data_IF_296568990488
#
_entry.id   IF_296568990488
#
_cell.length_a   1.000
_cell.length_b   1.000
_cell.length_c   1.000
_cell.angle_alpha   90.00
_cell.angle_beta   90.00
_cell.angle_gamma   90.00
#
_symmetry.space_group_name_H-M   'P 1'
#
loop_
_entity.id
_entity.type
_entity.pdbx_description
1 polymer ?
#
# COMPACT_ATOMS: atom_id res chain seq x y z
N UNK A 1 -29.57 9.40 -3.13
CA UNK A 1 -28.87 9.71 -4.11
C UNK A 1 -27.95 8.71 -4.80
N UNK A 2 -28.33 8.29 -6.17
CA UNK A 2 -27.52 6.77 -6.53
C UNK A 2 -26.31 7.40 -6.94
N UNK A 3 -25.21 6.59 -6.63
CA UNK A 3 -23.84 6.09 -6.75
C UNK A 3 -23.81 5.04 -8.07
N UNK A 4 -23.49 5.82 -9.03
CA UNK A 4 -23.51 5.25 -10.67
C UNK A 4 -21.89 5.02 -10.93
N UNK A 5 -20.98 5.43 -10.34
CA UNK A 5 -19.98 4.63 -10.76
C UNK A 5 -19.58 3.36 -10.31
N UNK A 6 -19.59 2.42 -11.09
CA UNK A 6 -18.82 0.96 -11.09
C UNK A 6 -17.25 1.74 -10.73
N UNK A 7 -16.52 1.17 -9.95
CA UNK A 7 -14.89 1.31 -9.37
C UNK A 7 -14.38 1.73 -11.26
N UNK A 8 -14.28 3.35 -11.20
CA UNK A 8 -14.08 4.07 -12.26
C UNK A 8 -12.74 3.84 -12.12
N UNK A 9 -11.33 2.76 -12.37
CA UNK A 9 -10.56 3.13 -12.07
C UNK A 9 -9.41 4.22 -12.30
N UNK A 10 -10.13 5.32 -12.35
CA UNK A 10 -9.46 6.60 -12.65
C UNK A 10 -8.12 6.76 -11.38
N UNK A 11 -7.22 6.18 -11.80
CA UNK A 11 -6.21 6.16 -10.77
C UNK A 11 -6.40 6.64 -9.05
N UNK A 12 -6.02 5.57 -8.04
CA UNK A 12 -5.85 5.78 -6.98
C UNK A 12 -4.42 6.77 -6.68
N UNK A 13 -4.52 7.97 -6.42
CA UNK A 13 -4.06 9.12 -5.68
C UNK A 13 -2.47 8.39 -5.00
N UNK A 14 -3.09 7.78 -3.69
CA UNK A 14 -2.28 7.44 -3.13
C UNK A 14 -2.02 5.72 -2.47
N UNK A 15 -1.84 5.23 -1.83
CA UNK A 15 -1.45 3.38 -0.94
C UNK A 15 -1.36 3.62 0.31
N UNK A 16 -1.96 2.65 0.84
CA UNK A 16 -1.60 2.68 2.20
C UNK A 16 -0.30 1.53 2.20
N UNK A 17 1.00 1.51 2.25
CA UNK A 17 1.95 0.70 2.75
C UNK A 17 2.65 0.25 4.15
N UNK A 18 2.63 -1.01 3.73
CA UNK A 18 3.01 -1.67 5.69
C UNK A 18 4.22 -2.60 5.00
N UNK A 19 5.33 -2.89 5.70
CA UNK A 19 6.17 -3.78 6.27
C UNK A 19 6.35 -4.81 7.03
N UNK A 20 6.73 -6.36 6.64
CA UNK A 20 6.47 -7.34 7.68
C UNK A 20 7.96 -6.80 7.91
N UNK A 21 8.12 -5.88 9.67
CA UNK A 21 8.58 -6.31 10.52
C UNK A 21 9.21 -7.76 10.91
N UNK A 22 10.78 -7.74 10.84
CA UNK A 22 11.13 -9.21 11.75
C UNK A 22 10.37 -9.64 12.86
N UNK A 23 9.87 -10.45 13.80
CA UNK A 23 9.24 -10.60 14.96
C UNK A 23 7.73 -10.46 15.34
N UNK A 24 7.55 -8.97 14.02
CA UNK A 24 5.91 -7.95 13.97
C UNK A 24 5.05 -9.17 13.58
N UNK A 25 4.09 -9.53 14.63
CA UNK A 25 2.85 -10.35 13.40
C UNK A 25 1.62 -9.36 13.04
N UNK A 26 0.57 -9.44 12.52
CA UNK A 26 -0.29 -8.79 11.87
C UNK A 26 -1.34 -7.92 12.78
N UNK A 27 -1.21 -8.43 14.07
CA UNK A 27 -2.17 -8.43 14.76
C UNK A 27 -1.43 -7.55 16.24
N UNK A 28 -0.14 -7.28 16.49
CA UNK A 28 0.77 -6.36 17.08
C UNK A 28 0.42 -4.86 16.46
N UNK A 29 1.11 -4.33 17.48
CA UNK A 29 0.90 -2.32 17.24
C UNK A 29 1.37 -1.95 16.00
N UNK A 30 2.26 -2.85 15.50
CA UNK A 30 2.89 -2.54 14.24
C UNK A 30 2.48 -3.52 12.66
N UNK A 31 1.86 -3.96 13.15
CA UNK A 31 1.11 -5.39 12.01
C UNK A 31 0.36 -4.50 11.63
N UNK A 32 0.70 -5.77 9.88
CA UNK A 32 -0.11 -5.07 9.27
C UNK A 32 -1.87 -4.57 8.95
N UNK A 33 -2.60 -5.59 10.06
CA UNK A 33 -3.75 -5.19 9.96
C UNK A 33 -4.07 -4.23 10.99
N UNK A 34 -3.42 -4.33 12.07
CA UNK A 34 -3.52 -3.26 12.65
C UNK A 34 -3.44 -1.83 12.89
N UNK A 35 -2.38 -1.34 11.63
CA UNK A 35 -2.47 -0.57 10.80
C UNK A 35 -3.43 -0.05 10.09
N UNK A 36 -3.82 -1.30 9.11
CA UNK A 36 -4.73 -0.92 8.51
C UNK A 36 -6.39 -0.69 9.44
N UNK A 37 -6.55 -1.00 10.52
CA UNK A 37 -7.15 -0.84 10.98
C UNK A 37 -7.44 0.74 11.33
N UNK A 38 -6.07 1.39 11.94
CA UNK A 38 -6.14 2.72 12.25
C UNK A 38 -6.46 3.50 11.29
N UNK A 39 -5.66 3.13 9.88
CA UNK A 39 -6.23 4.08 8.79
C UNK A 39 -7.77 4.01 8.33
N UNK A 40 -8.29 2.79 8.35
CA UNK A 40 -9.92 2.54 8.21
C UNK A 40 -10.62 3.48 8.96
N UNK A 41 -10.16 3.57 10.37
CA UNK A 41 -10.66 4.34 11.51
C UNK A 41 -10.70 5.96 11.08
N UNK A 42 -9.31 6.30 10.40
CA UNK A 42 -9.19 7.61 10.01
C UNK A 42 -10.14 7.86 8.64
N UNK A 43 -10.32 7.27 7.78
CA UNK A 43 -11.16 7.27 6.34
C UNK A 43 -12.46 7.40 6.59
N UNK A 44 -13.14 6.47 7.48
CA UNK A 44 -14.84 6.27 8.15
C UNK A 44 -15.01 7.81 8.55
N UNK A 45 -13.85 8.74 8.93
CA UNK A 45 -14.42 10.37 9.45
C UNK A 45 -14.90 10.82 8.32
N UNK A 46 -13.98 10.74 6.93
CA UNK A 46 -14.33 11.32 5.53
C UNK A 46 -15.73 10.49 5.03
N UNK A 47 -16.02 9.41 5.00
CA UNK A 47 -17.25 8.44 4.61
C UNK A 47 -18.81 8.78 5.08
N UNK A 48 -19.55 8.34 4.08
CA UNK A 48 -21.35 8.49 4.69
C UNK A 48 -21.52 6.93 4.00
N UNK A 49 -20.73 5.74 3.82
CA UNK A 49 -20.63 4.74 3.91
C UNK A 49 -19.34 3.78 4.29
N UNK A 50 -19.95 1.99 4.18
CA UNK A 50 -18.47 1.12 3.85
C UNK A 50 -19.27 0.48 3.16
N UNK A 51 -18.92 0.04 2.29
CA UNK A 51 -19.11 -1.54 1.62
C UNK A 51 -18.36 -2.42 2.15
N UNK A 52 -19.02 -3.90 2.37
CA UNK A 52 -18.29 -5.05 3.08
C UNK A 52 -18.62 -6.07 1.99
N UNK A 53 -17.72 -6.75 1.70
CA UNK A 53 -17.90 -7.68 0.87
C UNK A 53 -17.50 -9.25 1.35
N UNK A 54 -18.05 -10.20 1.53
CA UNK A 54 -18.20 -10.95 2.56
C UNK A 54 -18.07 -12.02 1.76
N UNK A 55 -17.05 -13.72 2.20
CA UNK A 55 -17.52 -14.74 1.57
C UNK A 55 -19.07 -15.14 2.28
N UNK A 56 -20.11 -15.69 1.38
CA UNK A 56 -21.26 -16.27 2.00
C UNK A 56 -20.79 -17.82 2.20
N UNK A 57 -20.00 -18.47 1.93
CA UNK A 57 -19.69 -20.01 3.02
C UNK A 57 -19.23 -19.68 4.04
N UNK A 58 -18.66 -18.44 4.75
CA UNK A 58 -18.44 -18.14 6.06
C UNK A 58 -19.38 -17.51 6.76
N UNK A 59 -19.96 -18.62 7.58
CA UNK A 59 -21.00 -18.17 9.10
C UNK A 59 -20.90 -17.09 10.21
N UNK A 60 -19.26 -16.68 10.25
CA UNK A 60 -19.13 -16.02 11.16
C UNK A 60 -19.38 -14.35 11.10
N UNK A 61 -19.79 -13.84 10.06
CA UNK A 61 -20.67 -12.64 9.46
C UNK A 61 -22.49 -12.43 9.74
N UNK A 62 -23.21 -13.54 10.14
CA UNK A 62 -24.32 -13.24 10.57
C UNK A 62 -24.85 -12.11 11.16
N UNK A 63 -24.10 -11.49 12.22
CA UNK A 63 -24.67 -10.36 13.00
C UNK A 63 -24.49 -8.73 11.35
N UNK A 64 -23.49 -9.05 10.57
CA UNK A 64 -22.97 -8.09 9.53
C UNK A 64 -24.56 -8.29 8.32
N UNK A 65 -25.01 -9.64 8.57
CA UNK A 65 -26.42 -9.95 7.44
C UNK A 65 -27.23 -9.91 7.69
N UNK A 66 -27.29 -9.87 9.17
CA UNK A 66 -28.58 -9.10 10.16
C UNK A 66 -28.46 -7.44 10.05
N UNK A 67 -27.98 -7.06 10.23
CA UNK A 67 -28.01 -5.47 11.03
C UNK A 67 -27.64 -4.71 9.25
N UNK A 68 -26.52 -5.00 8.60
CA UNK A 68 -26.63 -4.33 7.56
C UNK A 68 -27.50 -4.47 6.05
N UNK A 69 -27.94 -3.23 5.16
CA UNK A 69 -28.07 -3.88 4.02
C UNK A 69 -27.54 -4.49 3.03
N UNK A 70 -28.10 -5.40 2.39
CA UNK A 70 -27.36 -6.22 1.29
C UNK A 70 -27.76 -5.38 0.08
N UNK A 71 -26.46 -5.25 -0.41
CA UNK A 71 -26.51 -3.94 -1.85
C UNK A 71 -27.07 -4.94 -2.85
N UNK A 72 -27.74 -4.74 -3.54
CA UNK A 72 -28.76 -5.30 -5.03
C UNK A 72 -27.77 -5.25 -5.92
N UNK A 73 -27.08 -6.47 -6.92
CA UNK A 73 -26.37 -6.86 -8.10
C UNK A 73 -26.21 -5.50 -8.26
N UNK A 74 -27.53 -4.68 -8.78
CA UNK A 74 -27.04 -4.07 -9.95
C UNK A 74 -26.58 -2.41 -9.71
N UNK A 75 -26.12 -2.92 -8.12
CA UNK A 75 -25.86 -1.61 -7.35
C UNK A 75 -23.99 -1.74 -6.58
N UNK A 76 -24.40 -3.45 -6.79
CA UNK A 76 -22.73 -4.05 -6.13
C UNK A 76 -21.34 -3.32 -6.73
N UNK A 77 -20.71 -3.07 -6.21
CA UNK A 77 -19.07 -2.47 -6.96
C UNK A 77 -18.11 -3.37 -6.55
N UNK A 78 -18.32 -4.19 -6.06
CA UNK A 78 -17.05 -5.73 -6.15
C UNK A 78 -17.30 -6.39 -6.87
N UNK A 79 -16.56 -6.27 -8.15
CA UNK A 79 -16.44 -7.46 -8.96
C UNK A 79 -16.57 -8.91 -8.88
N UNK A 80 -17.52 -9.84 -9.21
CA UNK A 80 -17.51 -11.14 -8.58
C UNK A 80 -17.96 -11.22 -7.13
N UNK A 81 -18.28 -10.45 -6.12
CA UNK A 81 -18.98 -10.60 -5.08
C UNK A 81 -20.61 -10.35 -5.42
N UNK A 82 -21.15 -11.77 -4.75
CA UNK A 82 -22.95 -11.56 -4.61
C UNK A 82 -23.05 -11.40 -3.26
N UNK A 83 -22.16 -10.71 -2.25
CA UNK A 83 -22.24 -10.82 -0.77
C UNK A 83 -21.69 -9.66 -0.47
N UNK A 84 -22.36 -8.16 -0.99
CA UNK A 84 -22.04 -6.84 -0.52
C UNK A 84 -23.10 -6.66 0.15
N UNK A 85 -22.41 -6.27 1.68
CA UNK A 85 -22.87 -5.38 2.34
C UNK A 85 -22.74 -4.03 2.51
N UNK A 86 -23.82 -3.29 2.99
CA UNK A 86 -23.84 -1.55 2.91
C UNK A 86 -23.89 -1.08 4.50
N UNK A 87 -22.78 -0.67 5.37
CA UNK A 87 -23.02 0.49 6.71
C UNK A 87 -23.41 1.80 6.47
N UNK A 88 -24.15 2.40 6.86
CA UNK A 88 -24.25 3.23 7.16
C UNK A 88 -22.99 4.15 7.95
N UNK A 89 -22.53 5.32 7.74
CA UNK A 89 -21.65 6.34 8.66
C UNK A 89 -22.46 7.27 9.02
N UNK A 90 -22.31 7.96 10.41
CA UNK A 90 -21.55 7.29 11.51
C UNK A 90 -22.08 6.16 12.34
N UNK A 91 -23.45 5.87 11.63
CA UNK A 91 -24.48 4.96 12.77
C UNK A 91 -23.72 3.84 12.84
N UNK A 92 -23.42 3.22 11.91
CA UNK A 92 -23.23 1.71 11.94
C UNK A 92 -21.39 1.71 11.90
N UNK A 93 -20.86 2.61 12.48
CA UNK A 93 -19.19 2.83 12.44
C UNK A 93 -19.25 1.67 13.62
N UNK A 94 -19.63 1.36 14.94
CA UNK A 94 -19.01 0.53 15.85
C UNK A 94 -19.26 -0.81 15.29
N UNK A 95 -19.90 -1.41 14.50
CA UNK A 95 -20.21 -2.46 13.75
C UNK A 95 -19.11 -3.03 13.07
N UNK A 96 -18.75 -1.74 11.94
CA UNK A 96 -17.91 -2.01 11.19
C UNK A 96 -16.78 -2.26 11.78
N UNK A 97 -16.33 -1.41 12.92
CA UNK A 97 -14.86 -1.71 13.83
C UNK A 97 -15.25 -3.07 15.03
N UNK A 98 -16.35 -3.42 14.82
CA UNK A 98 -16.54 -4.74 15.52
C UNK A 98 -15.57 -6.15 14.52
N UNK A 99 -16.51 -5.88 13.24
CA UNK A 99 -15.75 -6.66 12.29
C UNK A 99 -14.30 -6.74 11.89
N UNK A 100 -13.76 -5.84 12.19
CA UNK A 100 -12.48 -5.35 11.38
C UNK A 100 -11.60 -6.09 12.42
N UNK A 101 -11.54 -5.81 13.95
CA UNK A 101 -11.15 -6.17 15.13
C UNK A 101 -10.61 -7.76 15.34
N UNK A 102 -8.97 -7.88 15.11
CA UNK A 102 -8.82 -9.20 15.54
C UNK A 102 -8.33 -9.56 17.09
N UNK A 103 -8.86 -10.08 17.67
CA UNK A 103 -8.44 -10.60 19.11
C UNK A 103 -6.70 -10.63 18.95
N UNK A 104 -6.11 -10.69 20.32
CA UNK A 104 -4.48 -10.92 20.40
C UNK A 104 -4.16 -12.40 20.06
N UNK A 105 -4.11 -12.85 19.52
CA UNK A 105 -3.56 -14.26 18.89
C UNK A 105 -4.61 -15.55 18.59
N UNK A 106 -5.85 -14.26 18.27
CA UNK A 106 -7.12 -15.50 17.45
C UNK A 106 -6.70 -15.85 16.16
N UNK A 107 -6.16 -16.68 15.43
CA UNK A 107 -5.81 -17.19 14.41
C UNK A 107 -6.73 -17.57 13.61
N UNK A 108 -8.64 -17.54 14.03
CA UNK A 108 -9.79 -17.93 13.50
C UNK A 108 -10.19 -16.30 12.88
N UNK A 109 -9.93 -15.51 13.85
CA UNK A 109 -10.39 -14.03 13.56
C UNK A 109 -9.43 -13.53 12.40
N UNK A 110 -7.89 -13.74 12.29
CA UNK A 110 -7.54 -13.51 11.54
C UNK A 110 -6.95 -13.95 10.34
N UNK A 111 -7.97 -15.26 10.26
CA UNK A 111 -8.31 -15.86 9.27
C UNK A 111 -9.67 -15.28 8.56
N UNK A 112 -10.46 -14.84 8.80
CA UNK A 112 -11.50 -13.79 8.55
C UNK A 112 -11.59 -12.76 8.02
N UNK A 113 -10.77 -11.99 8.17
CA UNK A 113 -10.36 -11.21 8.46
C UNK A 113 -9.46 -10.65 7.30
N UNK A 114 -8.60 -11.56 6.27
CA UNK A 114 -7.92 -11.76 5.17
C UNK A 114 -8.78 -12.50 4.17
N UNK A 115 -9.39 -13.70 4.42
CA UNK A 115 -9.47 -14.48 3.34
C UNK A 115 -11.19 -14.27 3.12
N UNK A 116 -12.02 -14.40 4.35
CA UNK A 116 -13.17 -14.38 4.31
C UNK A 116 -13.93 -12.68 4.42
N UNK A 117 -13.33 -11.57 4.72
CA UNK A 117 -13.58 -10.42 4.40
C UNK A 117 -12.90 -10.27 2.86
N UNK A 118 -13.61 -10.32 1.97
CA UNK A 118 -13.13 -10.39 0.66
C UNK A 118 -12.74 -8.99 0.46
N UNK A 119 -13.97 -8.06 0.18
CA UNK A 119 -13.71 -6.40 -0.60
C UNK A 119 -13.70 -5.45 0.26
N UNK A 120 -13.13 -4.52 0.80
CA UNK A 120 -13.42 -3.37 1.87
C UNK A 120 -13.23 -2.26 1.02
N UNK A 121 -14.50 -1.15 0.96
CA UNK A 121 -14.56 0.46 0.48
C UNK A 121 -15.13 1.61 2.00
N UNK A 122 -14.52 2.12 1.84
CA UNK A 122 -15.00 3.78 2.41
C UNK A 122 -15.78 4.68 1.20
N UNK A 123 -17.11 5.35 1.20
CA UNK A 123 -17.44 5.78 0.28
C UNK A 123 -18.09 6.90 0.33
N UNK A 124 -18.28 8.23 0.02
CA UNK A 124 -18.85 9.27 0.09
C UNK A 124 -20.29 9.11 -1.12
N UNK A 125 -20.74 10.29 -0.80
CA UNK A 125 -22.17 10.45 -1.59
C UNK A 125 -21.63 10.21 -3.46
N UNK A 126 -20.14 10.90 -3.24
CA UNK A 126 -19.78 11.37 -4.69
C UNK A 126 -18.64 10.26 -5.28
N UNK A 127 -17.51 9.55 -4.92
CA UNK A 127 -16.53 8.79 -4.87
C UNK A 127 -16.08 7.70 -3.64
N UNK A 128 -15.74 6.55 -3.86
CA UNK A 128 -14.72 6.23 -3.19
C UNK A 128 -13.85 6.97 -2.33
N UNK A 129 -13.25 6.61 -1.05
CA UNK A 129 -11.90 7.03 -0.68
C UNK A 129 -10.99 5.99 -0.48
N UNK A 130 -11.20 5.39 -0.04
CA UNK A 130 -10.47 3.93 0.47
C UNK A 130 -10.97 2.77 0.02
N UNK A 131 -9.97 1.58 -0.67
CA UNK A 131 -10.73 -0.14 -1.54
C UNK A 131 -9.31 -0.56 -0.36
N UNK A 132 -9.52 -1.91 0.05
CA UNK A 132 -8.77 -2.75 0.16
C UNK A 132 -9.20 -4.44 -0.13
N UNK A 133 -8.03 -5.03 -0.63
CA UNK A 133 -8.35 -6.64 -0.34
C UNK A 133 -7.83 -6.87 0.35
N UNK A 134 -7.92 -7.67 1.34
CA UNK A 134 -7.18 -7.89 2.86
C UNK A 134 -5.73 -8.76 2.32
N UNK A 135 -6.28 -9.84 2.04
CA UNK A 135 -5.12 -10.70 1.92
C UNK A 135 -4.21 -10.29 0.94
N UNK A 136 -4.68 -9.05 -0.30
CA UNK A 136 -4.23 -8.83 -1.10
C UNK A 136 -2.78 -7.52 -0.46
N UNK A 137 -1.88 -7.61 -0.17
CA UNK A 137 -1.80 -5.75 0.34
C UNK A 137 -0.84 -5.12 -0.27
N UNK A 138 -0.72 -5.70 -1.63
CA UNK A 138 -1.29 -4.39 -2.81
C UNK A 138 -2.23 -3.70 -3.27
N UNK A 139 -3.08 -4.18 -2.86
CA UNK A 139 -4.58 -3.51 -3.06
C UNK A 139 -5.07 -2.72 -1.62
N UNK A 140 -4.63 -1.61 -1.11
CA UNK A 140 -4.64 -0.71 -0.13
C UNK A 140 -4.59 0.68 -0.34
N UNK A 141 -5.34 0.97 -1.71
CA UNK A 141 -5.53 1.81 -2.18
C UNK A 141 -6.28 3.08 -1.50
N UNK A 142 -6.02 4.51 -1.87
CA UNK A 142 -7.14 5.99 -1.27
C UNK A 142 -6.61 6.48 -2.67
N UNK A 143 -8.41 7.22 -2.71
CA UNK A 143 -8.59 8.21 -3.58
C UNK A 143 -8.76 9.47 -2.47
N UNK A 144 -7.60 10.49 -2.86
CA UNK A 144 -7.62 11.43 -2.20
C UNK A 144 -8.01 12.87 -3.30
N UNK A 145 -8.53 12.73 -3.99
CA UNK A 145 -8.13 13.62 -5.19
C UNK A 145 -9.29 14.69 -5.29
N UNK A 146 -10.54 14.38 -4.16
CA UNK A 146 -11.46 15.04 -3.77
C UNK A 146 -11.92 15.22 -2.40
N UNK A 147 -11.06 15.20 -1.32
CA UNK A 147 -10.80 14.47 -0.30
C UNK A 147 -9.14 15.09 0.57
N UNK A 148 -10.00 16.63 0.84
CA UNK A 148 -8.83 17.75 1.53
C UNK A 148 -8.83 17.20 2.84
N UNK A 149 -7.16 16.80 3.07
CA UNK A 149 -6.72 16.98 4.65
C UNK A 149 -6.66 15.36 4.86
N UNK A 150 -7.56 14.09 4.05
CA UNK A 150 -7.05 12.81 4.56
C UNK A 150 -6.13 12.32 4.37
N UNK A 151 -5.23 13.12 3.28
CA UNK A 151 -3.40 12.02 3.35
C UNK A 151 -2.36 13.22 4.66
N UNK A 152 -3.21 14.43 4.90
CA UNK A 152 -2.71 14.68 5.86
C UNK A 152 -2.89 14.24 7.45
N UNK A 153 -3.83 13.90 7.74
CA UNK A 153 -4.42 13.02 8.72
C UNK A 153 -4.19 11.69 8.96
N UNK A 154 -4.20 11.18 7.80
CA UNK A 154 -3.35 9.26 7.97
C UNK A 154 -1.85 9.48 8.60
N UNK A 155 -1.09 10.93 7.42
CA UNK A 155 0.22 10.97 7.94
C UNK A 155 0.64 11.39 9.52
N UNK A 156 -0.43 11.77 10.14
CA UNK A 156 -0.18 12.30 11.56
C UNK A 156 -0.68 11.04 11.94
N UNK A 157 -1.36 10.42 11.55
CA UNK A 157 -2.14 8.85 12.50
C UNK A 157 -0.79 8.33 12.43
N UNK A 158 -0.16 7.93 11.42
CA UNK A 158 0.64 6.72 10.76
C UNK A 158 2.29 7.26 11.44
N UNK A 159 2.34 8.50 11.77
CA UNK A 159 3.81 9.40 12.15
C UNK A 159 5.12 8.41 12.93
N UNK A 160 3.93 7.73 14.03
CA UNK A 160 5.12 6.92 15.40
C UNK A 160 4.81 5.59 14.96
N UNK A 161 4.22 5.10 13.51
CA UNK A 161 4.20 3.78 13.74
C UNK A 161 4.79 3.02 12.36
N UNK A 162 6.37 2.95 13.03
CA UNK A 162 7.32 2.22 11.75
C UNK A 162 6.87 1.23 11.09
N UNK A 163 7.33 1.19 9.95
CA UNK A 163 6.97 -0.12 8.88
C UNK A 163 6.01 0.38 8.49
N UNK A 164 4.95 1.32 8.22
CA UNK A 164 3.81 2.09 7.45
C UNK A 164 3.94 3.32 7.00
N UNK A 165 3.37 3.71 5.92
CA UNK A 165 3.58 4.95 5.30
C UNK A 165 2.59 4.52 4.44
N UNK A 166 1.78 6.16 4.08
CA UNK A 166 0.76 6.74 2.64
C UNK A 166 2.00 7.26 1.85
N UNK A 167 1.67 6.50 0.79
CA UNK A 167 2.90 7.23 -0.53
C UNK A 167 2.20 7.26 -2.00
N UNK A 168 2.30 8.13 -2.49
CA UNK A 168 1.75 8.23 -3.78
C UNK A 168 1.75 7.19 -4.31
N UNK A 169 0.49 6.84 -5.55
CA UNK A 169 0.25 5.78 -6.25
C UNK A 169 1.36 5.27 -7.12
N UNK A 170 1.77 6.34 -7.66
CA UNK A 170 2.74 6.69 -8.83
C UNK A 170 3.59 6.16 -8.58
N UNK A 171 4.45 6.54 -7.41
CA UNK A 171 5.75 5.68 -6.75
C UNK A 171 6.35 7.24 -6.13
N UNK A 172 7.97 7.31 -5.53
CA UNK A 172 7.81 8.35 -4.39
C UNK A 172 8.80 9.67 -5.51
N UNK A 173 9.37 8.53 -6.33
CA UNK A 173 10.33 9.74 -7.11
C UNK A 173 10.28 8.92 -8.72
N UNK A 174 10.00 9.60 -9.51
CA UNK A 174 10.33 9.20 -11.13
C UNK A 174 11.20 10.50 -12.02
N UNK A 175 12.08 9.64 -13.00
CA UNK A 175 12.60 10.67 -13.31
C UNK A 175 13.23 9.77 -14.84
N UNK A 176 13.76 10.61 -15.80
CA UNK A 176 14.39 10.57 -16.98
C UNK A 176 15.57 10.49 -17.30
N UNK A 177 16.59 9.61 -17.74
CA UNK A 177 18.18 10.10 -18.39
C UNK A 177 18.29 9.57 -19.17
N UNK A 178 18.95 10.05 -20.63
CA UNK A 178 18.86 9.58 -22.00
C UNK A 178 17.58 9.01 -23.17
N UNK A 179 17.30 7.45 -22.51
CA UNK A 179 15.78 6.89 -23.03
C UNK A 179 15.78 6.01 -22.29
N UNK A 180 16.51 6.28 -20.65
CA UNK A 180 16.34 5.07 -19.87
C UNK A 180 14.70 5.75 -18.41
N UNK A 181 13.75 5.52 -18.37
CA UNK A 181 12.87 5.75 -17.01
C UNK A 181 12.95 4.90 -16.10
N UNK A 182 13.14 5.68 -14.61
CA UNK A 182 13.41 5.00 -13.13
C UNK A 182 12.66 5.71 -12.73
N UNK A 183 11.85 4.38 -11.92
CA UNK A 183 10.43 4.68 -11.15
C UNK A 183 11.27 4.08 -9.68
N UNK A 184 11.19 5.12 -8.43
CA UNK A 184 11.26 4.36 -7.21
C UNK A 184 9.82 4.60 -6.35
N UNK A 185 9.78 2.94 -6.77
CA UNK A 185 8.57 2.29 -5.10
C UNK A 185 8.56 2.30 -4.29
N UNK A 186 7.68 2.47 -3.35
CA UNK A 186 7.97 1.68 -1.78
C UNK A 186 8.60 0.58 -1.91
N UNK A 187 8.41 -0.25 -2.51
CA UNK A 187 9.05 -1.58 -2.43
C UNK A 187 10.26 -2.18 -3.36
N UNK A 188 10.55 -1.09 -4.53
CA UNK A 188 11.22 -1.57 -5.10
C UNK A 188 11.49 -0.28 -6.55
N UNK A 189 12.72 -0.53 -6.76
CA UNK A 189 12.99 0.41 -7.79
C UNK A 189 13.27 -0.26 -9.13
N UNK A 190 11.84 0.82 -9.91
CA UNK A 190 11.82 0.26 -11.17
C UNK A 190 13.02 0.60 -12.25
N UNK A 191 13.11 0.14 -13.61
CA UNK A 191 13.50 0.67 -14.52
C UNK A 191 13.42 0.13 -16.03
N UNK A 192 12.88 1.03 -16.78
CA UNK A 192 12.33 1.07 -18.29
C UNK A 192 13.38 1.72 -19.28
N UNK A 193 13.35 0.98 -20.27
CA UNK A 193 14.14 1.87 -21.36
C UNK A 193 12.96 1.39 -23.02
N UNK A 194 13.43 1.15 -23.71
CA UNK A 194 11.99 0.99 -24.93
C UNK A 194 12.30 -0.47 -25.31
N UNK A 195 13.38 -1.28 -25.07
CA UNK A 195 12.65 -2.63 -25.11
C UNK A 195 12.69 -3.52 -24.35
N UNK A 196 12.95 -2.94 -23.28
CA UNK A 196 13.32 -4.39 -21.76
C UNK A 196 13.03 -3.20 -20.28
N UNK A 197 12.74 -3.68 -19.16
CA UNK A 197 12.25 -3.43 -17.97
C UNK A 197 12.55 -4.35 -16.90
N UNK A 198 12.84 -4.27 -15.88
CA UNK A 198 12.98 -4.89 -14.51
C UNK A 198 12.36 -3.96 -13.45
N UNK A 199 12.36 -4.75 -12.59
CA UNK A 199 12.34 -3.99 -10.88
C UNK A 199 13.49 -4.73 -10.00
N UNK A 200 13.50 -4.22 -9.40
CA UNK A 200 14.72 -4.40 -8.39
C UNK A 200 14.61 -4.23 -6.39
N UNK A 201 14.31 -5.52 -5.96
CA UNK A 201 13.52 -4.85 -4.54
C UNK A 201 14.77 -4.44 -3.52
N UNK A 202 14.33 -3.79 -3.14
CA UNK A 202 14.54 -3.02 -1.96
C UNK A 202 15.15 -3.40 -0.96
N UNK A 203 15.25 -4.44 -0.42
CA UNK A 203 15.37 -4.95 0.90
C UNK A 203 17.05 -5.64 0.40
N UNK A 204 17.25 -6.03 -0.87
CA UNK A 204 18.09 -5.96 -1.16
C UNK A 204 19.64 -5.19 -1.21
N UNK A 205 18.56 -4.13 -1.07
CA UNK A 205 19.56 -2.69 -1.03
C UNK A 205 20.73 -2.61 0.15
N UNK A 206 21.96 -2.57 0.37
CA UNK A 206 22.69 -2.49 1.31
C UNK A 206 23.14 -0.49 1.43
N UNK A 207 23.62 -0.08 0.52
CA UNK A 207 23.87 1.53 0.34
C UNK A 207 22.98 2.36 -0.86
N UNK A 208 22.85 3.20 -0.42
CA UNK A 208 22.62 4.78 -1.45
C UNK A 208 23.02 5.52 -1.18
N UNK A 209 24.06 6.09 -2.13
CA UNK A 209 25.62 6.83 -1.68
C UNK A 209 25.17 8.10 -3.41
N UNK A 210 24.80 9.57 -2.63
CA UNK A 210 24.81 10.19 -3.38
C UNK A 210 26.28 11.31 -3.59
N UNK A 211 26.29 11.38 -5.33
CA UNK A 211 27.41 11.96 -5.86
C UNK A 211 26.63 13.01 -6.36
N UNK A 212 26.30 14.28 -5.43
CA UNK A 212 25.69 15.23 -6.36
C UNK A 212 26.69 16.15 -7.32
N UNK A 213 28.16 16.19 -7.33
CA UNK A 213 28.92 16.93 -8.39
C UNK A 213 29.30 16.00 -9.60
N UNK A 214 28.54 14.48 -9.34
CA UNK A 214 28.75 14.07 -10.96
C UNK A 214 27.37 13.53 -11.48
N UNK A 215 26.33 14.31 -10.45
CA UNK A 215 24.69 13.75 -10.61
C UNK A 215 24.81 12.53 -10.75
N UNK A 216 24.74 11.70 -9.86
CA UNK A 216 24.84 10.12 -9.76
C UNK A 216 24.57 9.62 -8.48
N UNK A 217 23.59 8.27 -8.02
CA UNK A 217 23.68 7.53 -7.46
C UNK A 217 24.11 6.31 -7.58
N UNK A 218 25.24 6.00 -6.48
CA UNK A 218 25.70 4.72 -6.34
C UNK A 218 24.72 3.78 -5.72
N UNK A 219 24.37 2.39 -5.82
CA UNK A 219 23.12 1.62 -5.29
C UNK A 219 24.55 0.25 -5.48
N UNK A 220 24.73 0.15 -3.58
CA UNK A 220 25.36 -1.01 -3.45
C UNK A 220 24.31 -2.45 -2.97
N UNK A 221 24.39 -3.38 -3.73
CA UNK A 221 23.57 -4.33 -3.78
C UNK A 221 24.07 -5.73 -3.02
N UNK A 222 23.02 -6.52 -2.17
CA UNK A 222 23.00 -7.49 -1.65
C UNK A 222 23.15 -8.65 -3.10
N UNK A 223 24.15 -9.39 -3.26
CA UNK A 223 24.51 -10.61 -3.89
C UNK A 223 22.75 -11.33 -3.91
N UNK A 224 21.90 -12.09 -5.23
CA UNK A 224 21.21 -12.64 -5.51
C UNK A 224 21.19 -14.11 -3.82
N UNK A 225 22.68 -14.41 -4.25
CA UNK A 225 22.62 -15.51 -3.27
C UNK A 225 22.22 -15.81 -1.88
N UNK A 226 22.13 -14.26 -1.20
CA UNK A 226 21.15 -14.02 0.31
C UNK A 226 20.17 -13.84 0.07
N UNK A 227 19.66 -14.05 -0.67
CA UNK A 227 17.60 -14.08 -0.80
C UNK A 227 17.32 -15.81 -0.45
N UNK A 228 15.78 -15.47 0.07
CA UNK A 228 15.13 -16.07 0.68
C UNK A 228 14.25 -16.65 -0.32
N UNK A 229 14.57 -18.31 -0.49
CA UNK A 229 13.52 -18.58 -1.69
C UNK A 229 12.22 -18.16 -2.02
N UNK A 230 11.59 -18.25 -0.52
CA UNK A 230 10.49 -17.78 -0.55
C UNK A 230 10.12 -16.65 -1.61
N UNK A 231 10.84 -15.79 -1.40
CA UNK A 231 10.82 -14.35 -1.81
C UNK A 231 11.18 -14.19 -3.37
N UNK A 232 11.99 -15.17 -3.91
CA UNK A 232 12.39 -15.48 -5.36
C UNK A 232 11.21 -15.78 -5.95
N UNK A 233 9.98 -16.82 -5.51
CA UNK A 233 8.93 -17.20 -5.82
C UNK A 233 7.82 -16.35 -6.02
N UNK A 234 7.56 -15.37 -5.33
CA UNK A 234 6.27 -14.09 -5.10
C UNK A 234 6.77 -13.25 -6.29
N UNK A 235 7.46 -12.79 -6.58
CA UNK A 235 8.08 -11.50 -7.26
C UNK A 235 8.11 -12.43 -8.84
N UNK A 236 8.31 -13.57 -9.26
CA UNK A 236 8.15 -14.59 -10.76
C UNK A 236 6.97 -14.36 -11.06
N UNK A 237 5.58 -13.75 -10.81
CA UNK A 237 4.30 -13.44 -10.68
C UNK A 237 4.11 -12.20 -11.41
N UNK A 238 5.07 -11.37 -11.13
CA UNK A 238 4.78 -9.43 -10.80
C UNK A 238 5.69 -9.10 -11.75
N UNK A 239 6.62 -9.65 -12.77
CA UNK A 239 8.02 -9.08 -13.11
C UNK A 239 9.22 -10.09 -13.53
N UNK A 240 9.98 -9.56 -14.39
CA UNK A 240 11.30 -10.55 -14.99
C UNK A 240 12.46 -10.17 -13.94
N UNK A 241 12.67 -10.60 -13.10
CA UNK A 241 13.74 -11.05 -12.62
C UNK A 241 14.83 -11.74 -13.83
N UNK A 242 15.24 -10.64 -14.17
CA UNK A 242 17.02 -11.41 -14.45
C UNK A 242 18.13 -10.37 -14.83
N UNK A 243 17.81 -9.49 -14.81
CA UNK A 243 18.83 -8.22 -14.92
C UNK A 243 19.67 -8.04 -13.83
N UNK A 244 21.00 -7.81 -13.65
CA UNK A 244 21.84 -7.49 -12.56
C UNK A 244 21.94 -5.74 -12.56
N UNK A 245 21.28 -5.60 -10.99
CA UNK A 245 20.69 -4.54 -10.62
C UNK A 245 22.04 -3.18 -11.34
N UNK A 246 21.54 -2.04 -11.03
CA UNK A 246 22.30 -1.10 -11.64
C UNK A 246 23.15 -0.94 -10.03
N UNK A 247 24.57 -0.66 -10.37
CA UNK A 247 25.30 0.09 -9.44
C UNK A 247 25.49 1.38 -9.50
N UNK A 248 25.22 2.55 -10.67
CA UNK A 248 25.21 3.33 -10.78
C UNK A 248 23.87 3.94 -11.69
N UNK A 249 23.43 5.24 -11.33
CA UNK A 249 22.07 5.59 -11.88
C UNK A 249 22.37 7.23 -12.21
N UNK A 250 22.19 7.74 -13.43
CA UNK A 250 22.08 9.36 -13.54
C UNK A 250 20.98 9.72 -12.59
N UNK A 251 21.16 10.72 -12.19
CA UNK A 251 19.96 11.79 -11.48
C UNK A 251 20.23 13.37 -12.08
N UNK A 252 18.88 13.55 -11.98
CA UNK A 252 18.49 15.25 -12.36
C UNK A 252 19.68 16.13 -11.52
N UNK A 253 20.45 17.19 -12.01
CA UNK A 253 20.91 17.80 -11.23
C UNK A 253 19.89 19.18 -10.60
N UNK A 254 20.76 19.34 -9.14
CA UNK A 254 20.08 20.07 -8.56
C UNK A 254 19.03 19.61 -7.70
N UNK A 255 17.81 20.33 -7.17
CA UNK A 255 16.77 20.01 -6.40
C UNK A 255 15.68 18.53 -7.09
N UNK A 256 15.70 17.99 -8.24
CA UNK A 256 15.74 17.13 -8.82
C UNK A 256 16.65 15.39 -8.28
N UNK A 257 17.65 15.81 -7.93
CA UNK A 257 18.41 14.55 -7.18
C UNK A 257 18.61 14.87 -5.79
N UNK A 258 18.13 15.60 -4.96
CA UNK A 258 18.26 15.94 -3.73
C UNK A 258 16.26 15.37 -3.53
N UNK A 259 15.47 15.56 -4.09
CA UNK A 259 14.30 14.68 -4.11
C UNK A 259 14.23 13.25 -4.03
N UNK A 260 15.42 12.67 -5.34
CA UNK A 260 15.44 10.90 -5.09
C UNK A 260 16.10 10.66 -3.71
N UNK A 261 16.88 11.11 -3.87
CA UNK A 261 17.87 10.97 -2.01
C UNK A 261 16.73 10.97 -1.00
N UNK A 262 16.21 12.19 -0.90
CA UNK A 262 15.14 12.34 0.32
C UNK A 262 14.19 11.38 0.00
N UNK A 263 13.69 10.44 -0.95
CA UNK A 263 12.51 9.98 -1.27
C UNK A 263 13.49 7.95 -0.44
N UNK A 264 14.62 7.80 -1.02
CA UNK A 264 15.23 6.89 0.09
C UNK A 264 15.56 7.07 1.70
N UNK A 265 15.59 8.46 1.87
CA UNK A 265 15.39 8.99 3.35
C UNK A 265 14.50 8.21 3.65
N UNK A 266 13.01 9.21 2.87
CA UNK A 266 11.64 8.51 3.72
C UNK A 266 11.58 6.92 3.87
N UNK A 267 11.72 6.49 2.89
CA UNK A 267 11.37 4.98 2.98
C UNK A 267 12.62 4.55 3.77
N UNK A 268 13.64 4.72 4.40
CA UNK A 268 14.52 3.96 5.33
C UNK A 268 14.03 4.19 6.72
N UNK A 269 13.26 5.33 6.75
CA UNK A 269 13.00 5.97 8.23
C UNK A 269 11.49 5.33 8.25
N UNK A 270 10.32 5.59 7.32
CA UNK A 270 9.20 5.57 7.85
C UNK A 270 8.42 3.91 7.67
N UNK A 271 9.43 3.11 6.36
CA UNK A 271 9.23 1.99 6.32
C UNK A 271 10.07 0.56 6.99
N UNK A 272 11.39 1.37 7.74
CA UNK A 272 12.46 0.66 8.43
C UNK A 272 13.21 -0.02 7.93
N UNK A 273 13.45 0.45 6.20
CA UNK A 273 14.64 -0.49 5.32
C UNK A 273 15.90 -0.85 6.09
N UNK A 274 16.89 -1.19 5.61
CA UNK A 274 17.96 -1.66 6.38
C UNK A 274 19.26 -1.13 5.33
N UNK A 275 19.13 -0.31 4.53
CA UNK A 275 19.95 0.25 3.71
C UNK A 275 20.46 1.53 4.50
N UNK A 276 21.62 1.88 4.38
CA UNK A 276 22.44 3.22 5.02
C UNK A 276 22.51 3.79 3.53
N UNK A 277 22.04 5.29 3.74
CA UNK A 277 21.77 6.67 2.48
C UNK A 277 23.10 7.98 3.01
N UNK A 278 23.23 8.30 2.44
CA UNK A 278 24.52 9.10 2.54
C UNK A 278 25.00 9.64 0.92
N UNK A 279 25.44 10.70 1.67
CA UNK A 279 25.83 12.06 0.41
C UNK A 279 27.71 12.31 0.34
N UNK A 280 27.92 11.75 -0.48
CA UNK A 280 29.40 12.38 -0.87
C UNK A 280 30.04 13.50 -0.41
N UNK A 281 30.61 14.06 0.66
CA UNK A 281 31.17 15.17 0.07
C UNK A 281 32.38 15.22 -0.51
N UNK A 282 32.64 15.86 -1.59
CA UNK A 282 33.87 16.34 -2.10
C UNK A 282 35.33 16.34 -1.28
#
# INVERSE_FOLDING_TARGET
MEFTEKFNAAEPTHRLVTRRLSGVKDWDELGGVTVENQAIRVLMDYGTAVHLGLDPKHGQFETVQRELTQVPDSKCMFIGSDHEFRASLPEDRALVESVLEIPDGDTDAWTDRLFYFVEFAVLTDQSWIYRSVPHEAHIREINAGRHEGVIEKLNETLDQVRGSAVVPFSGLASWTTGDTTYDLKWDSLYWSDREKSASYDLERLRQVTALFSENLLRLDWKPVSEESLLRRTAWRVLGSESATPPAKIEIPTGEGGEKILDAFHQLREKLGYEYDVETSSD
#
